data_IF_297026711274
#
_entry.id   IF_297026711274
#
_cell.length_a   1.000
_cell.length_b   1.000
_cell.length_c   1.000
_cell.angle_alpha   90.00
_cell.angle_beta   90.00
_cell.angle_gamma   90.00
#
_symmetry.space_group_name_H-M   'P 1'
#
loop_
_entity.id
_entity.type
_entity.pdbx_description
1 polymer ?
#
# COMPACT_ATOMS: atom_id res chain seq x y z
N UNK A 1 -3.65 49.27 -7.91
CA UNK A 1 -3.08 48.30 -8.75
C UNK A 1 -3.09 46.56 -8.08
N UNK A 2 -3.18 46.24 -7.21
CA UNK A 2 -3.52 44.87 -6.39
C UNK A 2 -4.72 43.89 -5.95
N UNK A 3 -5.85 43.91 -6.98
CA UNK A 3 -6.52 43.03 -6.75
C UNK A 3 -5.97 41.47 -7.58
N UNK A 4 -5.46 41.41 -8.73
CA UNK A 4 -5.37 40.83 -9.39
C UNK A 4 -4.29 39.53 -8.85
N UNK A 5 -3.31 40.00 -8.21
CA UNK A 5 -2.22 38.71 -7.94
C UNK A 5 -2.72 37.87 -6.84
N UNK A 6 -4.02 38.44 -6.11
CA UNK A 6 -4.87 37.67 -5.16
C UNK A 6 -5.59 36.31 -5.62
N UNK A 7 -5.95 36.33 -7.10
CA UNK A 7 -7.22 35.87 -7.64
C UNK A 7 -6.08 34.32 -7.76
N UNK A 8 -4.57 34.52 -8.21
CA UNK A 8 -4.11 33.67 -8.53
C UNK A 8 -3.49 32.89 -7.87
N UNK A 9 -2.90 33.66 -6.69
CA UNK A 9 -2.74 32.81 -5.42
C UNK A 9 -4.04 31.35 -4.81
N UNK A 10 -4.69 32.33 -4.82
CA UNK A 10 -6.13 31.34 -4.37
C UNK A 10 -6.82 30.16 -5.08
N UNK A 11 -6.44 30.65 -6.85
CA UNK A 11 -6.95 29.64 -7.47
C UNK A 11 -5.67 28.17 -7.49
N UNK A 12 -4.72 28.59 -7.42
CA UNK A 12 -3.78 27.79 -7.12
C UNK A 12 -3.64 27.14 -5.71
N UNK A 13 -4.35 27.90 -4.47
CA UNK A 13 -4.86 27.10 -3.44
C UNK A 13 -5.42 26.20 -3.21
N UNK A 14 -6.50 26.68 -3.87
CA UNK A 14 -7.68 25.39 -4.59
C UNK A 14 -6.97 24.44 -5.17
N UNK A 15 -6.31 24.44 -6.30
CA UNK A 15 -5.70 23.31 -7.19
C UNK A 15 -4.80 22.31 -6.45
N UNK A 16 -3.75 22.88 -5.76
CA UNK A 16 -3.08 22.51 -4.35
C UNK A 16 -4.00 21.50 -2.86
N UNK A 17 -4.91 21.85 -2.96
CA UNK A 17 -6.43 21.62 -2.13
C UNK A 17 -6.85 20.23 -2.63
N UNK A 18 -7.46 20.41 -3.29
CA UNK A 18 -8.20 19.39 -4.29
C UNK A 18 -7.28 18.29 -4.95
N UNK A 19 -5.71 18.34 -5.40
CA UNK A 19 -4.52 17.43 -5.59
C UNK A 19 -4.31 16.52 -4.23
N UNK A 20 -4.00 17.38 -2.91
CA UNK A 20 -4.25 16.54 -1.58
C UNK A 20 -5.18 15.94 -1.32
N UNK A 21 -6.29 16.52 -1.15
CA UNK A 21 -7.88 15.89 -1.09
C UNK A 21 -7.76 14.50 -1.83
N UNK A 22 -7.57 14.55 -3.24
CA UNK A 22 -7.15 13.15 -4.13
C UNK A 22 -6.36 12.27 -3.71
N UNK A 23 -5.00 12.65 -3.50
CA UNK A 23 -4.13 12.04 -2.82
C UNK A 23 -4.36 11.42 -1.31
N UNK A 24 -4.83 11.99 -0.53
CA UNK A 24 -5.67 11.40 0.81
C UNK A 24 -6.37 10.41 0.53
N UNK A 25 -7.74 10.64 -0.40
CA UNK A 25 -8.31 10.00 -0.36
C UNK A 25 -8.04 8.62 -1.35
N UNK A 26 -7.16 8.68 -2.67
CA UNK A 26 -6.32 7.30 -3.20
C UNK A 26 -5.86 6.41 -2.28
N UNK A 27 -5.16 6.97 -1.19
CA UNK A 27 -4.24 6.58 -0.16
C UNK A 27 -5.23 5.83 0.98
N UNK A 28 -6.16 6.52 1.50
CA UNK A 28 -7.32 5.88 2.20
C UNK A 28 -7.87 4.70 1.87
N UNK A 29 -8.22 4.44 0.07
CA UNK A 29 -9.01 4.17 -0.37
C UNK A 29 -8.66 2.74 -1.12
N UNK A 30 -7.80 2.12 -0.35
CA UNK A 30 -6.42 1.45 -0.93
C UNK A 30 -6.40 0.84 -2.36
N UNK A 31 -6.37 1.74 -3.64
CA UNK A 31 -6.53 1.82 -4.63
C UNK A 31 -7.36 1.82 -5.65
N UNK A 32 -8.58 1.78 -4.80
CA UNK A 32 -10.14 1.68 -5.56
C UNK A 32 -10.26 2.50 -6.81
N UNK A 33 -9.90 3.90 -6.46
CA UNK A 33 -10.55 4.62 -7.59
C UNK A 33 -9.80 4.45 -8.69
N UNK A 34 -8.69 4.00 -8.31
CA UNK A 34 -7.51 3.38 -9.75
C UNK A 34 -7.91 2.27 -10.09
N UNK A 35 -8.53 1.02 -9.82
CA UNK A 35 -8.99 -0.06 -10.44
C UNK A 35 -10.18 0.22 -10.62
N UNK A 36 -10.96 1.16 -10.69
CA UNK A 36 -12.17 1.51 -11.27
C UNK A 36 -11.97 2.43 -12.47
N UNK A 37 -10.89 2.71 -12.88
CA UNK A 37 -10.80 4.23 -13.53
C UNK A 37 -9.66 3.42 -14.95
N UNK A 38 -8.71 2.40 -14.48
CA UNK A 38 -7.97 1.77 -15.42
C UNK A 38 -8.31 0.51 -15.19
N UNK A 39 -9.24 -0.14 -14.86
CA UNK A 39 -9.99 -1.23 -15.49
C UNK A 39 -10.17 -0.93 -16.76
N UNK A 40 -9.60 -1.67 -17.85
CA UNK A 40 -10.25 -1.54 -19.50
C UNK A 40 -11.85 -1.97 -18.99
N UNK A 41 -12.71 -1.92 -19.48
CA UNK A 41 -14.21 -2.04 -20.27
C UNK A 41 -13.67 -3.54 -20.22
N UNK A 42 -14.22 -4.29 -18.97
CA UNK A 42 -14.16 -6.10 -19.58
C UNK A 42 -14.73 -6.02 -21.78
N UNK A 43 -13.45 -6.87 -21.77
CA UNK A 43 -14.09 -6.95 -22.83
C UNK A 43 -15.81 -8.05 -23.37
N UNK A 44 -16.21 -7.35 -24.03
CA UNK A 44 -17.72 -7.44 -23.54
C UNK A 44 -18.39 -8.94 -23.32
N UNK A 45 -17.75 -9.77 -23.24
CA UNK A 45 -18.32 -10.77 -23.51
C UNK A 45 -17.87 -11.93 -22.39
N UNK A 46 -16.91 -11.41 -21.68
CA UNK A 46 -16.77 -11.57 -20.28
C UNK A 46 -17.45 -11.77 -19.12
N UNK A 47 -17.67 -12.77 -18.72
CA UNK A 47 -19.06 -12.70 -17.25
C UNK A 47 -18.14 -12.06 -16.27
N UNK A 48 -18.65 -11.29 -15.42
CA UNK A 48 -18.13 -10.75 -13.97
C UNK A 48 -17.95 -11.19 -13.34
N UNK A 49 -16.58 -11.12 -12.87
CA UNK A 49 -15.34 -12.22 -12.13
C UNK A 49 -14.59 -12.94 -12.94
N UNK A 50 -14.56 -12.96 -13.97
CA UNK A 50 -13.80 -13.40 -14.93
C UNK A 50 -12.28 -13.10 -14.70
N UNK A 51 -11.81 -11.99 -14.79
CA UNK A 51 -10.84 -11.42 -14.33
C UNK A 51 -10.30 -11.64 -12.70
N UNK A 52 -11.35 -11.97 -11.34
CA UNK A 52 -10.66 -12.05 -10.15
C UNK A 52 -10.10 -13.69 -10.13
N UNK A 53 -10.81 -14.67 -11.23
CA UNK A 53 -10.02 -16.04 -11.35
C UNK A 53 -9.40 -16.00 -12.56
N UNK A 54 -8.89 -14.61 -13.05
CA UNK A 54 -7.57 -15.12 -13.66
C UNK A 54 -6.20 -15.22 -12.83
N UNK A 55 -5.01 -16.41 -13.91
CA UNK A 55 -4.07 -16.89 -13.05
C UNK A 55 -3.10 -15.72 -12.16
N UNK A 56 -2.81 -14.14 -13.11
CA UNK A 56 -2.30 -13.50 -12.30
C UNK A 56 -2.90 -12.81 -11.42
N UNK A 57 -3.81 -12.99 -11.46
CA UNK A 57 -5.02 -12.18 -9.75
C UNK A 57 -4.58 -12.71 -8.53
N UNK A 58 -4.80 -14.06 -8.76
CA UNK A 58 -4.13 -15.79 -8.35
C UNK A 58 -3.28 -15.27 -7.41
N UNK A 59 -1.99 -15.33 -8.80
CA UNK A 59 -0.85 -15.29 -8.34
C UNK A 59 -0.76 -14.13 -7.40
N UNK A 60 -0.77 -12.68 -8.02
CA UNK A 60 -0.66 -11.40 -7.28
C UNK A 60 -1.27 -11.47 -5.67
N UNK A 61 -2.40 -11.76 -5.08
CA UNK A 61 -3.19 -12.23 -4.38
C UNK A 61 -2.67 -13.29 -3.19
N UNK A 62 -1.99 -14.50 -3.98
CA UNK A 62 -0.88 -15.09 -3.16
C UNK A 62 0.27 -14.34 -2.71
N UNK A 63 0.80 -13.28 -3.34
CA UNK A 63 2.07 -12.87 -3.11
C UNK A 63 2.10 -11.72 -2.22
N UNK A 64 1.02 -11.13 -2.18
CA UNK A 64 0.50 -9.97 -0.96
C UNK A 64 -0.35 -11.00 0.22
N UNK A 65 -0.38 -12.14 0.19
CA UNK A 65 -1.04 -12.51 1.26
C UNK A 65 0.23 -13.27 2.24
N UNK A 66 1.56 -13.53 1.53
CA UNK A 66 2.53 -13.94 1.47
C UNK A 66 3.58 -12.87 2.46
N UNK A 67 3.67 -11.99 1.99
CA UNK A 67 4.41 -10.61 1.94
C UNK A 67 3.88 -10.39 3.22
N UNK A 68 2.61 -10.18 3.53
CA UNK A 68 1.64 -9.51 4.81
C UNK A 68 2.28 -10.77 6.00
N UNK A 69 2.20 -11.90 5.71
CA UNK A 69 2.30 -12.85 6.48
C UNK A 69 4.07 -12.76 7.12
N UNK A 70 5.07 -12.32 6.28
CA UNK A 70 6.31 -12.12 6.43
C UNK A 70 6.66 -10.75 7.08
N UNK A 71 5.77 -9.81 7.35
CA UNK A 71 5.71 -8.65 7.86
C UNK A 71 5.28 -8.70 9.31
N UNK A 72 4.59 -9.44 9.52
CA UNK A 72 3.77 -9.86 10.92
C UNK A 72 4.82 -11.01 11.41
N UNK A 73 5.59 -11.36 10.71
CA UNK A 73 6.66 -12.10 11.87
C UNK A 73 8.04 -11.19 11.56
N UNK A 74 7.91 -9.87 11.69
CA UNK A 74 8.84 -9.53 11.80
C UNK A 74 9.62 -8.62 13.05
N UNK A 75 10.58 -8.90 13.89
CA UNK A 75 10.59 -8.80 15.49
C UNK A 75 10.83 -6.83 15.31
N UNK A 76 9.98 -6.37 15.98
CA UNK A 76 10.16 -4.97 16.04
C UNK A 76 11.02 -4.36 17.30
N UNK A 77 11.44 -5.20 17.86
CA UNK A 77 12.11 -4.87 19.38
C UNK A 77 13.44 -5.89 19.37
N UNK A 78 14.90 -5.67 19.82
CA UNK A 78 15.41 -6.71 20.53
C UNK A 78 14.94 -8.01 20.82
N UNK A 79 14.40 -8.11 21.93
CA UNK A 79 13.95 -9.20 22.69
C UNK A 79 12.95 -9.84 22.01
N UNK A 80 12.22 -9.03 20.95
CA UNK A 80 11.29 -9.99 20.26
C UNK A 80 12.42 -10.76 18.97
N UNK A 81 13.22 -9.91 18.63
CA UNK A 81 14.72 -10.77 17.76
C UNK A 81 15.63 -11.73 18.36
N UNK A 82 15.92 -11.49 19.67
CA UNK A 82 16.69 -12.77 20.08
C UNK A 82 15.06 -13.72 20.36
N UNK A 83 14.18 -13.79 20.70
CA UNK A 83 13.02 -14.78 20.95
C UNK A 83 13.01 -15.56 19.47
N UNK A 84 12.76 -15.07 18.40
CA UNK A 84 12.96 -15.44 17.07
C UNK A 84 14.26 -16.06 16.67
N UNK A 85 15.67 -15.61 17.01
CA UNK A 85 16.75 -16.27 17.11
C UNK A 85 17.12 -17.75 17.63
N UNK A 86 16.56 -17.86 18.97
CA UNK A 86 16.36 -19.04 19.71
C UNK A 86 15.53 -19.96 19.16
N UNK A 87 14.51 -19.72 18.80
CA UNK A 87 13.32 -20.11 17.89
C UNK A 87 13.59 -21.03 16.41
N UNK A 88 14.79 -20.14 15.97
CA UNK A 88 15.16 -20.61 14.41
C UNK A 88 16.30 -21.35 14.97
N UNK A 89 17.22 -21.03 15.39
CA UNK A 89 18.66 -21.77 15.31
C UNK A 89 18.80 -22.30 16.93
N UNK A 90 17.71 -22.66 17.52
CA UNK A 90 18.23 -23.74 18.72
C UNK A 90 19.65 -23.22 19.93
N UNK A 91 20.21 -21.73 19.51
CA UNK A 91 21.02 -21.35 20.40
C UNK A 91 20.70 -19.86 21.01
N UNK A 92 21.72 -19.57 21.55
CA UNK A 92 21.83 -18.41 22.39
C UNK A 92 22.35 -17.26 21.14
N UNK A 93 21.78 -16.20 21.17
CA UNK A 93 22.22 -14.68 20.76
C UNK A 93 23.65 -14.96 21.05
N UNK A 94 24.63 -14.01 19.54
CA UNK A 94 26.01 -13.53 20.18
C UNK A 94 25.63 -12.36 20.84
N UNK A 95 26.79 -12.36 21.52
CA UNK A 95 27.33 -10.73 22.83
C UNK A 95 26.65 -9.96 21.59
N UNK A 96 25.76 -8.77 22.19
CA UNK A 96 25.38 -7.43 21.70
C UNK A 96 24.89 -7.36 21.12
N UNK A 97 23.53 -8.55 20.70
CA UNK A 97 22.84 -8.78 19.71
C UNK A 97 21.22 -8.19 20.20
N UNK A 98 21.17 -8.11 21.40
CA UNK A 98 20.00 -7.12 22.14
C UNK A 98 20.43 -5.90 22.87
N UNK A 99 21.21 -5.51 22.30
CA UNK A 99 21.43 -3.80 22.33
C UNK A 99 20.68 -2.56 21.69
#
# INVERSE_FOLDING_TARGET
MRPMLRLLGLRRLHIAAVVVALTANNHFSDGVLSDNLFRPPAIPDDPPGALDNHPIVQLHQQAQAEFQALLARQSRNPDDAETEYRRRYHKHPPPGFCR
#
